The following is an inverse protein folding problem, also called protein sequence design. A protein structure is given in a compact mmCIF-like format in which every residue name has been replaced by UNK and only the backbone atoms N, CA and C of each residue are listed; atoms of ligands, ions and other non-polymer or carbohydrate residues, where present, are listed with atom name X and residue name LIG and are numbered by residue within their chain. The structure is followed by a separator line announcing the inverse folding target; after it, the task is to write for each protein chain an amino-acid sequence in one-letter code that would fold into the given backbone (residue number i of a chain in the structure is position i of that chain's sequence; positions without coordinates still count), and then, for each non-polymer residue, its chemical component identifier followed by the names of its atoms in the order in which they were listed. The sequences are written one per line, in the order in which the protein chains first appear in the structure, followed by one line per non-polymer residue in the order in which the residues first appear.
data_IF_877273175027
#
_entry.id   IF_877273175027
#
_cell.length_a   1.000
_cell.length_b   1.000
_cell.length_c   1.000
_cell.angle_alpha   90.00
_cell.angle_beta   90.00
_cell.angle_gamma   90.00
#
_symmetry.space_group_name_H-M   'P 1'
#
loop_
_entity.id
_entity.type
_entity.pdbx_description
1 polymer ?
#
# COMPACT_ATOMS: atom_id res chain seq x y z
N UNK A 1 6.79 3.88 -18.21
CA UNK A 1 8.05 3.47 -17.20
C UNK A 1 8.74 4.76 -16.64
N UNK A 2 9.70 5.23 -18.26
CA UNK A 2 10.47 6.47 -17.80
C UNK A 2 9.96 7.76 -16.94
N UNK A 3 9.15 7.96 -17.01
CA UNK A 3 8.56 9.53 -16.34
C UNK A 3 8.39 8.67 -14.87
N UNK A 4 7.32 8.13 -14.50
CA UNK A 4 7.09 7.74 -13.37
C UNK A 4 8.63 7.39 -12.37
N UNK A 5 9.45 6.56 -12.76
CA UNK A 5 11.04 6.42 -12.36
C UNK A 5 11.61 7.40 -12.02
N UNK A 6 11.26 8.64 -12.79
CA UNK A 6 12.27 9.47 -13.07
C UNK A 6 11.26 10.58 -11.48
N UNK A 7 10.09 10.41 -11.54
CA UNK A 7 9.51 11.01 -10.39
C UNK A 7 9.99 10.66 -9.02
N UNK A 8 9.67 9.48 -8.95
CA UNK A 8 9.96 8.75 -7.82
C UNK A 8 11.26 8.95 -7.02
N UNK A 9 12.56 8.64 -8.16
CA UNK A 9 13.49 9.21 -7.47
C UNK A 9 13.74 10.33 -7.16
N UNK A 10 13.44 11.63 -7.91
CA UNK A 10 13.05 12.92 -7.76
C UNK A 10 12.55 13.38 -6.08
N UNK A 11 11.10 12.57 -5.77
CA UNK A 11 10.77 12.90 -4.60
C UNK A 11 11.38 12.06 -3.26
N UNK A 12 11.93 10.92 -3.61
CA UNK A 12 13.11 10.49 -2.78
C UNK A 12 13.94 11.31 -2.40
N UNK A 13 14.13 11.90 -3.37
CA UNK A 13 16.04 13.06 -2.60
C UNK A 13 15.02 14.10 -2.17
N UNK A 14 14.24 14.76 -2.57
CA UNK A 14 13.12 15.97 -1.78
C UNK A 14 13.22 15.34 -0.33
N UNK A 15 12.26 13.94 -0.10
CA UNK A 15 12.11 13.46 1.60
C UNK A 15 13.34 13.18 1.98
N UNK A 16 14.34 13.57 1.55
CA UNK A 16 15.63 13.25 2.73
C UNK A 16 15.91 14.66 3.44
N UNK A 17 15.26 16.13 3.45
CA UNK A 17 15.31 17.09 3.64
C UNK A 17 13.78 18.00 4.18
N UNK A 18 12.27 17.21 3.64
CA UNK A 18 11.49 17.69 4.43
C UNK A 18 10.31 16.42 4.25
N UNK A 19 9.34 16.70 5.06
CA UNK A 19 8.08 15.78 4.72
C UNK A 19 7.49 15.89 3.39
N UNK A 20 6.45 14.76 3.25
CA UNK A 20 6.08 15.15 1.95
C UNK A 20 5.08 16.05 1.63
N UNK A 21 4.51 16.29 2.64
CA UNK A 21 3.06 17.29 3.31
C UNK A 21 4.06 19.14 2.91
N UNK A 22 5.39 19.22 2.85
CA UNK A 22 5.79 20.37 2.54
C UNK A 22 6.50 20.58 1.18
N UNK A 23 6.24 19.64 0.11
CA UNK A 23 6.85 18.83 -1.24
C UNK A 23 5.92 19.68 -2.27
N UNK A 24 6.14 20.69 -2.91
CA UNK A 24 5.10 21.26 -3.81
C UNK A 24 5.15 20.39 -5.33
N UNK A 25 3.98 19.96 -5.95
CA UNK A 25 4.58 19.76 -7.47
C UNK A 25 5.37 20.47 -8.11
N UNK A 26 5.69 21.50 -7.96
CA UNK A 26 6.79 22.71 -8.28
C UNK A 26 8.16 22.17 -8.06
N UNK A 27 7.81 21.77 -7.37
CA UNK A 27 9.72 21.55 -6.68
C UNK A 27 10.37 20.07 -7.33
N UNK A 28 9.50 18.77 -7.26
CA UNK A 28 9.51 17.88 -8.37
C UNK A 28 9.50 18.09 -9.68
N UNK A 29 8.91 18.78 -10.42
CA UNK A 29 8.65 19.19 -11.70
C UNK A 29 9.91 20.38 -11.80
N UNK A 30 10.95 20.85 -11.18
CA UNK A 30 11.94 21.88 -11.49
C UNK A 30 13.07 20.95 -11.43
N UNK A 31 13.33 19.89 -10.47
CA UNK A 31 14.23 19.24 -9.95
C UNK A 31 14.39 17.88 -10.76
N UNK A 32 13.37 17.45 -11.64
CA UNK A 32 13.35 16.15 -12.84
C UNK A 32 13.30 16.95 -13.88
N UNK A 33 12.74 18.53 -14.61
CA UNK A 33 12.65 18.87 -15.74
C UNK A 33 11.43 18.68 -15.99
N UNK A 34 10.74 18.07 -15.69
CA UNK A 34 9.07 17.47 -16.41
C UNK A 34 8.71 19.12 -16.05
N UNK A 35 7.92 19.21 -17.27
CA UNK A 35 6.74 20.59 -17.09
C UNK A 35 5.64 19.94 -16.56
N UNK A 36 5.32 20.95 -15.77
CA UNK A 36 3.80 21.39 -14.90
C UNK A 36 2.62 20.01 -15.86
N UNK A 37 2.55 21.18 -16.60
CA UNK A 37 1.38 19.99 -17.55
C UNK A 37 1.37 18.70 -17.83
N UNK A 38 2.87 18.16 -17.99
CA UNK A 38 3.13 16.89 -18.33
C UNK A 38 3.19 16.01 -16.54
N UNK A 39 3.32 16.75 -15.71
CA UNK A 39 3.30 15.97 -14.47
C UNK A 39 1.81 15.87 -14.18
N UNK A 40 0.62 16.82 -14.05
CA UNK A 40 -0.77 17.01 -14.52
C UNK A 40 -1.71 15.88 -14.97
N UNK A 41 -0.63 15.58 -16.62
CA UNK A 41 -1.25 14.63 -16.85
C UNK A 41 -1.54 13.12 -16.68
N UNK A 42 -0.55 12.79 -15.42
CA UNK A 42 -0.57 11.45 -14.74
C UNK A 42 -0.89 11.79 -13.14
N UNK A 43 -0.62 12.87 -12.76
CA UNK A 43 -0.61 13.12 -11.30
C UNK A 43 -1.77 14.18 -10.89
N UNK A 44 -2.71 13.89 -9.93
CA UNK A 44 -3.27 15.40 -10.00
C UNK A 44 -3.02 16.38 -8.55
N UNK A 45 -2.21 15.46 -7.54
CA UNK A 45 -1.20 16.57 -6.87
C UNK A 45 0.28 15.76 -6.23
N UNK A 46 0.65 15.76 -5.29
CA UNK A 46 2.11 15.30 -4.58
C UNK A 46 1.70 13.78 -4.19
N UNK A 47 0.46 13.16 -3.71
CA UNK A 47 0.05 12.45 -3.11
C UNK A 47 0.08 11.63 -3.80
N UNK A 48 -0.54 11.57 -5.14
CA UNK A 48 -0.90 10.47 -6.51
C UNK A 48 0.57 9.80 -6.86
N UNK A 49 1.78 10.51 -6.73
CA UNK A 49 3.10 9.45 -7.05
C UNK A 49 3.24 8.16 -5.75
N UNK A 50 3.32 8.45 -4.89
CA UNK A 50 3.64 7.44 -3.67
C UNK A 50 2.30 6.47 -3.96
N UNK A 51 0.76 6.52 -3.91
CA UNK A 51 -0.20 6.51 -4.29
C UNK A 51 -0.09 5.27 -5.15
N UNK A 52 0.29 5.59 -6.61
CA UNK A 52 0.64 4.96 -7.89
C UNK A 52 1.60 4.16 -7.71
N UNK A 53 2.72 4.47 -6.98
CA UNK A 53 3.83 3.19 -7.10
C UNK A 53 3.49 2.00 -6.14
N UNK A 54 2.03 2.60 -4.89
CA UNK A 54 1.72 1.60 -4.13
C UNK A 54 0.99 0.66 -4.95
N UNK A 55 -0.33 1.01 -5.91
CA UNK A 55 -0.82 0.37 -6.36
C UNK A 55 -0.22 -0.59 -7.43
N UNK A 56 0.84 0.49 -7.94
CA UNK A 56 1.72 -0.90 -9.08
C UNK A 56 2.31 -2.05 -8.22
N UNK A 57 2.98 -1.80 -6.98
CA UNK A 57 3.49 -3.02 -5.73
C UNK A 57 2.14 -3.80 -5.85
N UNK A 58 0.89 -3.86 -5.48
CA UNK A 58 -0.27 -3.93 -5.08
C UNK A 58 -0.83 -4.89 -5.56
N UNK A 59 -0.80 -4.57 -7.19
CA UNK A 59 -1.46 -5.20 -8.39
C UNK A 59 -1.27 -6.84 -8.35
N UNK A 60 -0.53 -7.06 -8.24
CA UNK A 60 -0.09 -9.00 -8.06
C UNK A 60 0.84 -8.85 -6.59
N UNK A 61 0.12 -8.38 -5.66
CA UNK A 61 0.16 -9.24 -4.09
C UNK A 61 -1.18 -8.60 -3.36
N UNK A 62 -1.18 -8.05 -1.89
CA UNK A 62 -2.08 -7.69 -1.26
C UNK A 62 -3.69 -7.50 -2.19
N UNK A 63 -3.55 -6.89 -3.77
CA UNK A 63 -5.01 -7.44 -3.93
C UNK A 63 -5.05 -8.50 -5.07
N UNK A 64 -4.68 -9.33 -4.72
CA UNK A 64 -4.79 -10.63 -4.87
C UNK A 64 -5.22 -11.79 -4.39
N UNK A 65 -4.74 -11.09 -3.02
CA UNK A 65 -5.87 -11.96 -1.60
C UNK A 65 -7.63 -12.19 -2.18
N UNK A 66 -7.39 -14.00 -2.30
CA UNK A 66 -8.72 -13.98 -2.61
C UNK A 66 -8.88 -14.25 -4.60
N UNK A 67 -8.13 -13.80 -4.74
CA UNK A 67 -7.81 -13.83 -6.35
C UNK A 67 -6.61 -14.56 -6.98
N UNK A 68 -6.48 -15.74 -6.64
CA UNK A 68 -5.07 -16.63 -7.46
C UNK A 68 -4.25 -16.31 -5.49
N UNK A 69 -4.00 -15.37 -5.08
CA UNK A 69 -3.07 -15.54 -3.63
C UNK A 69 -3.87 -15.90 -2.39
N UNK A 70 -3.06 -16.88 -1.57
CA UNK A 70 -3.54 -16.62 -0.17
C UNK A 70 -3.17 -15.16 0.26
N UNK A 71 -3.77 -15.31 2.07
CA UNK A 71 -3.33 -14.08 2.86
C UNK A 71 -1.59 -14.38 2.98
N UNK A 72 -1.06 -15.64 3.18
CA UNK A 72 0.26 -15.79 3.28
C UNK A 72 0.99 -15.11 1.92
N UNK A 73 0.56 -15.63 0.93
CA UNK A 73 1.29 -15.22 -0.04
C UNK A 73 1.27 -13.73 -0.48
N UNK A 74 -0.13 -13.09 -1.01
CA UNK A 74 -0.23 -12.12 -0.91
C UNK A 74 0.74 -10.85 -0.28
N UNK A 75 0.58 -11.35 1.38
CA UNK A 75 1.38 -10.42 2.60
C UNK A 75 2.88 -10.43 2.28
N UNK A 76 3.78 -11.70 1.86
CA UNK A 76 4.88 -12.07 1.72
C UNK A 76 5.27 -10.96 0.47
N UNK A 77 4.54 -10.96 -0.60
CA UNK A 77 5.27 -10.19 -2.13
C UNK A 77 4.85 -9.04 -2.06
N UNK A 78 4.00 -8.19 -1.11
CA UNK A 78 3.66 -7.09 -0.64
C UNK A 78 4.98 -6.56 0.39
N UNK A 79 5.01 -7.31 1.18
CA UNK A 79 6.03 -6.72 2.33
C UNK A 79 7.69 -7.11 1.48
N UNK A 80 7.51 -7.58 0.63
CA UNK A 80 9.22 -7.67 -0.43
C UNK A 80 8.84 -6.54 -1.24
N UNK A 81 8.06 -6.34 -1.76
CA UNK A 81 7.67 -5.21 -2.85
C UNK A 81 7.88 -3.58 -1.95
N UNK A 82 7.71 -3.85 -0.80
CA UNK A 82 7.76 -2.50 -0.13
C UNK A 82 8.85 -2.41 0.40
N UNK A 83 10.20 -3.56 0.77
CA UNK A 83 11.01 -3.15 0.81
C UNK A 83 12.00 -2.93 0.02
N UNK A 84 11.97 -3.29 -1.06
CA UNK A 84 12.64 -2.90 -2.18
C UNK A 84 12.26 -1.10 -2.59
N UNK A 85 11.17 -0.64 -2.03
CA UNK A 85 10.84 0.69 -1.78
C UNK A 85 11.40 1.60 -0.25
N UNK A 86 12.13 0.96 0.38
CA UNK A 86 12.51 1.46 1.75
C UNK A 86 12.69 2.72 1.71
N UNK A 87 13.47 2.98 0.76
CA UNK A 87 13.87 4.54 0.98
C UNK A 87 12.38 5.59 1.13
N UNK A 88 11.83 5.26 0.37
CA UNK A 88 10.53 6.25 0.03
C UNK A 88 9.73 5.70 1.07
N UNK A 89 9.18 4.23 1.15
CA UNK A 89 7.87 3.98 2.25
C UNK A 89 8.45 4.82 3.82
N UNK A 90 9.39 4.53 4.24
CA UNK A 90 9.72 5.35 5.29
C UNK A 90 9.96 6.36 5.84
N UNK A 91 9.69 7.22 4.80
CA UNK A 91 9.82 8.62 4.58
C UNK A 91 8.25 8.78 4.86
N UNK A 92 7.57 8.44 3.89
CA UNK A 92 5.82 8.60 3.91
C UNK A 92 5.25 7.73 4.98
N UNK A 93 5.56 7.22 5.67
CA UNK A 93 5.00 6.66 6.44
C UNK A 93 4.35 7.31 7.74
N UNK A 94 5.04 8.79 7.96
CA UNK A 94 4.87 9.56 8.79
C UNK A 94 3.64 10.37 8.99
N UNK A 95 3.32 10.80 7.53
CA UNK A 95 2.13 11.09 7.50
C UNK A 95 0.73 10.02 8.28
N UNK A 96 -0.41 11.62 8.54
CA UNK A 96 -1.30 11.57 9.30
C UNK A 96 -2.75 11.47 8.64
N UNK A 97 -2.95 12.39 7.67
CA UNK A 97 -4.23 12.55 6.69
C UNK A 97 -4.45 11.35 6.16
N UNK A 98 -5.87 12.18 5.81
CA UNK A 98 -6.30 11.05 4.87
C UNK A 98 -5.91 10.48 3.47
N UNK A 99 -4.83 11.16 2.94
CA UNK A 99 -4.09 10.99 1.75
C UNK A 99 -2.77 10.23 1.87
N UNK A 100 -2.32 10.10 3.14
CA UNK A 100 -1.41 9.08 3.80
C UNK A 100 -1.58 7.66 3.10
N UNK A 101 -0.59 7.08 3.29
CA UNK A 101 -0.50 6.02 2.54
C UNK A 101 -0.88 4.54 3.21
N UNK A 102 -0.95 5.07 4.82
CA UNK A 102 -1.63 4.09 5.79
C UNK A 102 -3.20 3.87 5.08
N UNK A 103 -3.91 5.21 4.99
CA UNK A 103 -5.62 5.10 4.72
C UNK A 103 -5.91 5.06 3.20
N UNK A 104 -4.78 5.11 2.44
CA UNK A 104 -4.74 4.77 1.37
C UNK A 104 -4.79 3.39 1.31
N UNK A 105 -3.64 2.57 1.36
CA UNK A 105 -3.60 1.05 1.53
C UNK A 105 -4.29 0.50 2.23
N UNK A 106 -5.15 0.80 3.25
CA UNK A 106 -6.49 0.38 3.99
C UNK A 106 -7.61 0.21 3.27
N UNK A 107 -8.26 1.32 2.67
CA UNK A 107 -9.06 1.54 1.69
C UNK A 107 -8.44 0.60 0.48
N UNK A 108 -7.62 0.62 -0.19
CA UNK A 108 -7.24 -0.43 -0.97
C UNK A 108 -7.44 -2.14 -0.51
N UNK A 109 -6.69 -2.30 0.17
CA UNK A 109 -6.81 -3.88 0.68
C UNK A 109 -8.36 -4.37 1.00
N UNK A 110 -9.15 -3.79 1.85
CA UNK A 110 -10.18 -3.68 2.24
C UNK A 110 -11.47 -4.47 0.65
N UNK A 111 -11.05 -3.05 -0.18
CA UNK A 111 -12.02 -3.32 -1.29
C UNK A 111 -11.77 -4.08 -2.27
N UNK A 112 -10.29 -4.35 -2.34
CA UNK A 112 -9.48 -5.97 -3.22
C UNK A 112 -9.90 -6.82 -2.40
N UNK A 113 -9.81 -7.19 -1.26
CA UNK A 113 -10.56 -8.93 -0.64
C UNK A 113 -11.98 -9.00 -0.61
N UNK A 114 -12.71 -7.92 -0.32
CA UNK A 114 -14.10 -7.77 -0.39
C UNK A 114 -15.00 -8.12 -1.83
N UNK A 115 -14.11 -7.72 -3.06
CA UNK A 115 -14.73 -7.46 -4.12
C UNK A 115 -13.96 -8.93 -4.61
N UNK A 116 -12.77 -9.57 -4.36
CA UNK A 116 -12.53 -10.74 -4.81
C UNK A 116 -12.94 -11.98 -4.39
N UNK A 117 -13.47 -12.11 -2.91
CA UNK A 117 -14.46 -13.05 -2.54
C UNK A 117 -15.61 -12.65 -2.64
N UNK A 118 -15.94 -12.30 -3.07
CA UNK A 118 -17.29 -11.45 -4.02
C UNK A 118 -17.58 -12.23 -5.11
N UNK A 119 -16.79 -11.73 -5.60
CA UNK A 119 -16.86 -12.31 -7.56
C UNK A 119 -16.05 -13.75 -7.77
N UNK A 120 -15.29 -13.78 -6.73
CA UNK A 120 -14.22 -14.89 -7.68
C UNK A 120 -14.64 -16.46 -6.64
N UNK A 121 -15.60 -16.14 -5.18
CA UNK A 121 -16.05 -17.23 -4.37
C UNK A 121 -17.42 -17.41 -4.22
N UNK A 122 -17.55 -16.18 -4.96
CA UNK A 122 -19.33 -16.00 -5.37
C UNK A 122 -19.96 -15.83 -3.78
N UNK A 123 -19.01 -15.39 -2.66
CA UNK A 123 -19.38 -15.08 -1.48
C UNK A 123 -20.40 -14.02 -0.96
N UNK A 124 -21.59 -14.00 -0.66
CA UNK A 124 -22.69 -12.99 -0.71
C UNK A 124 -22.34 -12.42 1.22
N UNK A 125 -21.61 -11.33 1.04
CA UNK A 125 -21.30 -10.66 2.33
C UNK A 125 -21.99 -10.59 3.40
N UNK A 126 -22.25 -10.72 4.64
CA UNK A 126 -22.93 -10.25 5.78
C UNK A 126 -22.40 -9.08 6.13
N UNK A 127 -23.12 -8.36 6.95
CA UNK A 127 -22.43 -6.93 7.89
C UNK A 127 -22.20 -7.38 8.99
N UNK A 128 -21.79 -8.64 10.14
CA UNK A 128 -20.81 -8.94 10.75
C UNK A 128 -19.56 -9.28 10.11
N UNK A 129 -19.77 -10.04 9.02
CA UNK A 129 -18.49 -10.74 8.07
C UNK A 129 -17.65 -9.34 7.47
N UNK A 130 -18.53 -7.96 7.00
CA UNK A 130 -17.89 -7.23 6.41
C UNK A 130 -17.35 -5.71 7.74
N UNK A 131 -17.84 -6.21 8.68
CA UNK A 131 -17.00 -5.79 10.12
C UNK A 131 -15.71 -5.97 10.63
N UNK A 132 -15.86 -7.53 10.50
CA UNK A 132 -14.54 -8.22 11.01
C UNK A 132 -13.79 -8.11 10.02
N UNK A 133 -14.17 -8.23 8.37
CA UNK A 133 -13.05 -7.77 7.25
C UNK A 133 -12.51 -6.19 7.53
N UNK A 134 -12.84 -5.39 7.90
CA UNK A 134 -12.83 -3.92 8.00
C UNK A 134 -11.91 -3.54 9.38
N UNK A 135 -12.18 -4.11 10.48
CA UNK A 135 -11.47 -4.92 11.71
C UNK A 135 -10.19 -5.12 11.14
N UNK A 136 -9.86 -5.95 10.31
CA UNK A 136 -8.71 -6.90 9.90
C UNK A 136 -8.22 -6.37 9.39
N UNK A 137 -8.03 -5.57 7.93
CA UNK A 137 -7.69 -4.86 7.30
C UNK A 137 -7.20 -3.58 8.07
N UNK A 138 -7.74 -3.22 8.83
CA UNK A 138 -7.56 -1.83 9.53
C UNK A 138 -6.50 -2.21 10.16
N UNK A 139 -6.22 -3.14 11.09
CA UNK A 139 -5.41 -3.87 12.11
C UNK A 139 -3.92 -3.77 11.84
N UNK A 140 -4.14 -4.95 10.64
CA UNK A 140 -3.31 -5.21 9.22
C UNK A 140 -2.66 -3.70 8.82
N UNK A 141 -3.16 -3.10 8.45
CA UNK A 141 -2.44 -1.46 7.78
C UNK A 141 -2.13 -0.99 8.90
N UNK A 142 -2.78 -0.50 10.66
CA UNK A 142 -1.49 -0.44 11.61
C UNK A 142 -0.27 -0.92 11.37
N UNK A 143 -0.05 -2.02 11.64
CA UNK A 143 1.30 -2.88 11.75
C UNK A 143 2.08 -2.64 10.88
N UNK A 144 2.16 -2.94 9.37
CA UNK A 144 2.21 -2.55 8.39
C UNK A 144 3.18 -1.00 8.34
N UNK A 145 1.91 -0.14 9.05
CA UNK A 145 2.81 1.77 8.62
C UNK A 145 3.73 1.36 10.04
N UNK A 146 3.50 0.78 11.57
CA UNK A 146 4.30 1.06 12.32
C UNK A 146 5.76 0.20 11.62
N UNK A 147 5.46 -0.91 11.12
CA UNK A 147 6.75 -1.59 10.83
C UNK A 147 7.45 -0.95 9.75
N UNK A 148 7.13 0.29 8.83
CA UNK A 148 7.46 1.26 8.14
C UNK A 148 8.39 2.30 9.18
N UNK A 149 7.53 3.15 10.06
CA UNK A 149 8.31 3.90 10.92
C UNK A 149 9.32 3.12 11.57
N UNK A 150 9.16 1.77 11.93
CA UNK A 150 10.63 1.26 12.70
C UNK A 150 11.63 1.11 11.58
N UNK A 151 11.70 1.29 10.21
CA UNK A 151 12.82 1.20 9.10
C UNK A 151 12.70 0.19 9.18
N UNK A 152 11.51 -1.10 8.58
CA UNK A 152 11.39 -2.23 8.21
C UNK A 152 12.48 -3.35 8.73
N UNK A 153 12.80 -2.98 10.01
CA UNK A 153 13.59 -4.01 10.68
C UNK A 153 13.24 -5.69 11.39
N UNK A 154 12.04 -5.51 11.58
CA UNK A 154 11.21 -6.80 11.56
C UNK A 154 11.60 -7.89 10.50
N UNK A 155 11.71 -9.15 10.05
CA UNK A 155 11.89 -9.79 8.99
C UNK A 155 10.89 -9.70 8.65
N UNK A 156 11.04 -10.05 6.39
CA UNK A 156 9.09 -10.23 6.40
C UNK A 156 8.69 -11.28 6.76
N UNK A 157 9.31 -12.95 7.48
CA UNK A 157 9.04 -13.95 7.36
C UNK A 157 8.17 -13.31 8.93
N UNK A 158 8.57 -12.65 9.54
CA UNK A 158 8.07 -13.04 11.32
C UNK A 158 6.79 -11.64 10.95
N UNK A 159 6.92 -10.87 9.95
CA UNK A 159 5.86 -9.87 10.29
C UNK A 159 4.51 -10.62 9.42
N UNK A 160 4.87 -11.77 8.24
CA UNK A 160 3.97 -12.31 7.47
C UNK A 160 2.83 -13.65 8.40
N UNK A 161 4.24 -14.49 9.35
CA UNK A 161 3.54 -15.12 10.57
C UNK A 161 2.71 -14.12 11.70
N UNK A 162 2.71 -12.98 11.87
CA UNK A 162 1.93 -12.20 12.52
C UNK A 162 0.59 -11.98 12.00
N UNK A 163 1.07 -11.51 10.32
CA UNK A 163 -0.35 -11.17 10.29
C UNK A 163 -1.27 -12.95 9.73
N UNK A 164 -0.47 -13.47 9.49
CA UNK A 164 -1.27 -14.87 9.26
C UNK A 164 -2.03 -15.39 10.43
N UNK A 165 -1.35 -15.31 11.80
CA UNK A 165 -1.50 -15.79 13.02
C UNK A 165 -3.35 -15.06 13.40
N UNK A 166 -3.22 -13.95 13.07
CA UNK A 166 -4.24 -12.55 13.13
C UNK A 166 -5.51 -12.47 12.14
N UNK A 167 -5.08 -13.43 11.22
CA UNK A 167 -6.30 -13.45 10.17
C UNK A 167 -7.29 -14.06 10.30
N UNK A 168 -8.90 -14.05 11.00
CA UNK A 168 -9.79 -14.58 11.31
C UNK A 168 -9.84 -16.17 10.77
N UNK A 169 -10.25 -17.14 11.16
CA UNK A 169 -10.32 -18.28 10.61
C UNK A 169 -11.26 -18.01 9.32
N UNK A 170 -12.19 -17.88 9.34
CA UNK A 170 -13.49 -18.03 8.42
C UNK A 170 -12.90 -17.17 7.01
N UNK A 171 -12.17 -16.17 7.18
CA UNK A 171 -11.52 -14.63 5.93
C UNK A 171 -10.24 -15.90 5.60
N UNK A 172 -9.63 -16.79 5.74
CA UNK A 172 -8.53 -17.92 5.56
C UNK A 172 -9.42 -18.69 4.38
N UNK A 173 -10.00 -18.89 5.53
CA UNK A 173 -11.73 -20.30 4.46
C UNK A 173 -11.72 -19.91 3.34
N UNK A 174 -12.31 -18.39 2.95
CA UNK A 174 -12.51 -17.62 1.74
C UNK A 174 -11.63 -17.47 1.16
N UNK A 175 -10.55 -17.20 1.42
CA UNK A 175 -9.76 -16.47 0.49
C UNK A 175 -8.49 -17.76 0.22
N UNK A 176 -7.96 -18.38 1.22
CA UNK A 176 -6.92 -19.55 1.02
C UNK A 176 -7.25 -20.85 0.03
N UNK A 177 -8.28 -20.64 -0.71
CA UNK A 177 -9.02 -22.15 -1.14
C UNK A 177 -8.56 -22.04 -2.71
#
# INVERSE_FOLDING_TARGET
MKLCSTLEKTLERLLQTRSLSEIKVMDVCRLSGIPRSTFYSYFCDIYSVPQWIWDDMMEHSLYKIGDGLTWDEGHRIMFENILQHKILFSKIYWENDNNSILEYGYRGGYSAVKRNVAVRKHHHWTEAELLELDYTIRALASLTTKWGRDGMIVPVETVVHIFNTHVPPFLKELCDT
#
